data_IF_685182312733
#
_entry.id   IF_685182312733
#
_cell.length_a   1.000
_cell.length_b   1.000
_cell.length_c   1.000
_cell.angle_alpha   90.00
_cell.angle_beta   90.00
_cell.angle_gamma   90.00
#
_symmetry.space_group_name_H-M   'P 1'
#
loop_
_entity.id
_entity.type
_entity.pdbx_description
1 polymer ?
#
# COMPACT_ATOMS: atom_id res chain seq x y z
N UNK A 1 15.70 10.02 -21.49
CA UNK A 1 16.13 8.49 -20.79
C UNK A 1 15.83 9.45 -18.70
N UNK A 2 14.57 9.18 -18.16
CA UNK A 2 14.09 9.69 -17.28
C UNK A 2 15.29 9.00 -16.01
N UNK A 3 15.09 9.65 -15.45
CA UNK A 3 16.22 8.87 -14.26
C UNK A 3 15.65 8.12 -13.08
N UNK A 4 16.15 7.05 -12.46
CA UNK A 4 15.28 6.08 -12.07
C UNK A 4 14.48 6.61 -10.93
N UNK A 5 15.23 7.41 -10.21
CA UNK A 5 14.04 8.08 -9.16
C UNK A 5 13.12 9.00 -9.44
N UNK A 6 13.15 9.37 -10.74
CA UNK A 6 11.61 9.91 -11.37
C UNK A 6 11.09 8.94 -11.89
N UNK A 7 11.19 7.75 -12.04
CA UNK A 7 10.42 6.72 -12.41
C UNK A 7 9.40 6.13 -11.34
N UNK A 8 10.50 5.99 -9.44
CA UNK A 8 9.45 5.57 -9.07
C UNK A 8 8.44 6.88 -7.97
N UNK A 9 8.91 8.17 -8.71
CA UNK A 9 7.89 9.80 -8.36
C UNK A 9 6.79 9.45 -9.14
N UNK A 10 7.10 8.92 -10.09
CA UNK A 10 5.80 8.89 -11.12
C UNK A 10 5.10 7.84 -10.92
N UNK A 11 5.61 6.56 -10.45
CA UNK A 11 4.43 5.58 -9.79
C UNK A 11 3.82 5.88 -8.41
N UNK A 12 4.59 7.01 -7.52
CA UNK A 12 3.69 7.23 -6.59
C UNK A 12 2.54 7.84 -6.63
N UNK A 13 2.14 8.25 -7.92
CA UNK A 13 1.18 9.19 -8.32
C UNK A 13 -0.02 8.01 -9.06
N UNK A 14 0.41 6.79 -9.17
CA UNK A 14 -0.71 6.14 -9.24
C UNK A 14 -0.99 5.63 -8.35
N UNK A 15 0.11 5.22 -7.03
CA UNK A 15 -0.21 4.85 -5.80
C UNK A 15 -1.33 5.69 -5.07
N UNK A 16 -1.10 7.18 -5.43
CA UNK A 16 -1.82 8.20 -4.65
C UNK A 16 -3.55 8.11 -4.47
N UNK A 17 -3.72 7.45 -6.20
CA UNK A 17 -4.99 7.20 -6.76
C UNK A 17 -5.50 6.16 -5.72
N UNK A 18 -5.39 5.21 -5.71
CA UNK A 18 -5.51 4.00 -5.13
C UNK A 18 -5.25 4.24 -3.81
N UNK A 19 -4.51 4.57 -3.27
CA UNK A 19 -4.60 5.24 -1.63
C UNK A 19 -6.12 6.54 -1.05
N UNK A 20 -6.42 6.89 -2.37
CA UNK A 20 -7.82 7.52 -2.11
C UNK A 20 -8.58 6.95 -2.15
N UNK A 21 -8.60 5.87 -2.59
CA UNK A 21 -9.66 5.15 -3.13
C UNK A 21 -10.45 4.24 -2.07
N UNK A 22 -9.18 3.68 -1.55
CA UNK A 22 -9.25 3.20 -0.11
C UNK A 22 -9.32 3.83 1.17
N UNK A 23 -9.27 5.06 1.21
CA UNK A 23 -9.72 6.05 2.31
C UNK A 23 -11.09 6.05 2.13
N UNK A 24 -11.70 6.63 1.18
CA UNK A 24 -12.98 6.87 0.73
C UNK A 24 -14.10 5.15 0.64
N UNK A 25 -13.23 4.28 0.65
CA UNK A 25 -14.01 2.71 0.64
C UNK A 25 -13.99 2.51 2.05
N UNK A 26 -12.72 2.73 3.00
CA UNK A 26 -13.01 2.71 4.28
C UNK A 26 -13.87 3.49 4.99
N UNK A 27 -14.24 4.69 5.10
CA UNK A 27 -14.81 5.82 5.36
C UNK A 27 -16.25 5.57 4.60
N UNK A 28 -16.35 4.91 3.53
CA UNK A 28 -18.42 4.70 3.19
C UNK A 28 -18.39 3.55 3.86
N UNK A 29 -17.42 2.25 4.16
CA UNK A 29 -17.57 1.27 5.30
C UNK A 29 -18.15 0.98 6.85
N UNK A 30 -17.26 2.43 7.93
CA UNK A 30 -17.35 2.81 8.98
C UNK A 30 -18.65 3.62 8.69
N UNK A 31 -19.09 4.19 7.69
CA UNK A 31 -20.55 4.78 7.47
C UNK A 31 -22.12 4.11 7.41
N UNK A 32 -21.49 2.72 7.49
CA UNK A 32 -22.68 1.66 7.40
C UNK A 32 -22.80 1.60 5.85
N UNK A 33 -21.98 2.43 5.49
CA UNK A 33 -22.69 2.36 3.65
C UNK A 33 -22.20 0.71 3.00
N UNK A 34 -23.42 0.42 1.76
CA UNK A 34 -22.38 -0.57 0.99
C UNK A 34 -21.42 -0.07 0.19
N UNK A 35 -20.59 -1.09 -0.19
CA UNK A 35 -19.63 -0.64 -1.59
C UNK A 35 -19.42 -2.59 -1.88
N UNK A 36 -20.08 -2.29 -3.40
CA UNK A 36 -20.36 -3.30 -3.77
C UNK A 36 -18.46 -3.78 -4.07
N UNK A 37 -18.14 -5.19 -3.82
CA UNK A 37 -17.24 -5.54 -4.64
C UNK A 37 -17.18 -5.40 -6.00
N UNK A 38 -15.57 -4.46 -6.36
CA UNK A 38 -15.65 -4.49 -8.14
C UNK A 38 -15.50 -6.54 -8.47
N UNK A 39 -16.14 -6.76 -9.33
CA UNK A 39 -15.79 -8.15 -9.59
C UNK A 39 -14.12 -7.91 -9.90
N UNK A 40 -13.73 -9.41 -8.76
CA UNK A 40 -12.08 -9.75 -9.35
C UNK A 40 -12.03 -10.44 -11.12
N UNK A 41 -11.72 -9.50 -11.90
CA UNK A 41 -11.75 -9.60 -13.27
C UNK A 41 -10.31 -10.94 -13.41
N UNK A 42 -9.84 -11.40 -12.35
CA UNK A 42 -8.37 -12.01 -11.92
C UNK A 42 -7.46 -11.46 -11.99
N UNK A 43 -7.25 -10.66 -11.60
CA UNK A 43 -6.59 -9.13 -11.40
C UNK A 43 -6.24 -8.85 -10.07
N UNK A 44 -6.71 -9.00 -9.09
CA UNK A 44 -6.99 -8.62 -8.02
C UNK A 44 -5.22 -8.94 -7.28
N UNK A 45 -4.79 -10.38 -7.53
CA UNK A 45 -3.32 -10.83 -7.93
C UNK A 45 -2.28 -10.10 -8.18
N UNK A 46 -2.59 -9.23 -9.45
CA UNK A 46 -1.86 -8.38 -10.30
C UNK A 46 -1.50 -7.12 -9.66
N UNK A 47 -3.04 -6.59 -9.30
CA UNK A 47 -2.75 -5.59 -8.47
C UNK A 47 -1.94 -5.28 -7.54
N UNK A 48 -2.23 -6.44 -6.47
CA UNK A 48 -1.42 -6.14 -5.46
C UNK A 48 0.14 -6.87 -5.44
N UNK A 49 0.07 -7.76 -6.74
CA UNK A 49 1.87 -7.88 -6.78
C UNK A 49 1.87 -5.88 -7.71
N UNK A 50 1.61 -5.66 -7.92
CA UNK A 50 1.91 -4.29 -8.69
C UNK A 50 2.55 -3.32 -8.09
N UNK A 51 2.23 -3.23 -6.67
CA UNK A 51 2.91 -2.27 -6.04
C UNK A 51 4.15 -2.96 -5.21
N UNK A 52 3.57 -4.21 -4.79
CA UNK A 52 4.52 -4.84 -4.22
C UNK A 52 6.12 -5.13 -5.01
N UNK A 53 5.57 -5.79 -6.24
CA UNK A 53 6.23 -6.73 -6.85
C UNK A 53 7.02 -5.25 -8.24
N UNK A 54 6.49 -4.35 -8.36
CA UNK A 54 7.01 -3.09 -9.54
C UNK A 54 7.59 -2.25 -8.34
N UNK A 55 7.12 -1.26 -7.30
CA UNK A 55 7.65 -0.27 -6.79
C UNK A 55 8.47 -0.60 -5.33
N UNK A 56 7.40 -1.04 -4.79
CA UNK A 56 8.50 -1.91 -3.48
C UNK A 56 9.90 -2.63 -3.40
N UNK A 57 9.39 -3.15 -4.67
CA UNK A 57 10.85 -3.96 -5.41
C UNK A 57 11.88 -3.66 -6.14
N UNK A 58 11.45 -2.56 -6.30
CA UNK A 58 12.68 -1.50 -6.98
C UNK A 58 13.20 -0.92 -5.93
N UNK A 59 12.50 -0.67 -4.97
CA UNK A 59 13.15 -0.12 -3.62
C UNK A 59 14.17 -0.91 -2.62
N UNK A 60 13.17 -1.78 -2.27
CA UNK A 60 13.96 -2.78 -1.55
C UNK A 60 15.10 -3.77 -2.06
N UNK A 61 14.88 -3.89 -3.87
CA UNK A 61 15.87 -4.73 -4.21
C UNK A 61 17.15 -3.74 -5.20
N UNK A 62 17.05 -2.47 -4.87
CA UNK A 62 17.99 -1.43 -6.24
C UNK A 62 18.09 -0.45 -4.81
N UNK A 63 17.26 0.34 -4.71
CA UNK A 63 17.35 1.52 -4.31
C UNK A 63 18.00 1.46 -2.16
N UNK A 64 17.17 1.01 -2.40
CA UNK A 64 17.54 0.65 -0.43
C UNK A 64 18.99 -0.31 -0.48
N UNK A 65 19.11 -1.45 -1.17
CA UNK A 65 20.46 -2.02 -1.15
C UNK A 65 21.95 -0.80 -1.95
N UNK A 66 21.95 0.23 -2.87
CA UNK A 66 22.68 1.13 -3.04
C UNK A 66 22.60 2.12 -2.06
N UNK A 67 21.79 2.76 -1.21
CA UNK A 67 22.23 3.13 0.06
C UNK A 67 22.37 2.48 1.63
N UNK A 68 22.42 1.61 1.30
CA UNK A 68 23.28 0.60 2.20
C UNK A 68 24.41 0.16 1.83
N UNK A 69 24.73 0.30 0.61
CA UNK A 69 26.30 0.02 0.15
C UNK A 69 26.68 1.60 0.34
N UNK A 70 25.89 2.90 0.48
CA UNK A 70 26.51 4.27 0.35
C UNK A 70 26.12 4.33 1.89
N UNK A 71 26.51 3.64 3.02
CA UNK A 71 26.54 3.85 4.28
C UNK A 71 25.47 4.04 5.16
N UNK A 72 24.20 4.00 4.95
CA UNK A 72 22.85 4.17 5.54
C UNK A 72 22.68 2.88 5.98
N UNK A 73 22.38 2.97 7.40
CA UNK A 73 21.91 1.35 7.77
C UNK A 73 20.93 0.85 7.88
N UNK A 74 20.82 -0.05 7.63
CA UNK A 74 19.50 -0.63 6.94
C UNK A 74 18.67 -1.42 8.20
N UNK A 75 19.54 -1.16 9.38
CA UNK A 75 18.57 -1.61 10.98
C UNK A 75 18.70 0.06 11.89
N UNK A 76 18.04 0.21 12.67
CA UNK A 76 17.82 1.21 13.58
C UNK A 76 18.10 2.33 12.20
N UNK A 77 17.64 2.30 11.41
CA UNK A 77 17.92 3.60 10.50
C UNK A 77 16.34 3.79 9.46
N UNK A 78 16.81 4.85 8.49
CA UNK A 78 15.70 5.14 6.96
C UNK A 78 15.35 3.80 6.60
N UNK A 79 16.00 3.19 5.99
CA UNK A 79 15.20 1.94 4.89
C UNK A 79 14.70 1.04 6.43
N UNK A 80 14.64 0.80 7.17
CA UNK A 80 14.40 0.19 8.28
C UNK A 80 13.04 0.46 8.57
N UNK A 81 12.81 1.60 8.63
CA UNK A 81 11.57 2.58 8.91
C UNK A 81 10.60 2.21 7.18
N UNK A 82 11.21 1.71 6.34
CA UNK A 82 10.76 2.07 4.96
C UNK A 82 10.15 0.47 4.75
N UNK A 83 11.43 -0.21 5.13
CA UNK A 83 10.92 -1.96 5.41
C UNK A 83 9.87 -2.20 5.83
N UNK A 84 9.62 -1.86 7.44
CA UNK A 84 8.63 -1.93 8.14
C UNK A 84 7.22 -1.70 7.64
N UNK A 85 7.50 -0.36 7.19
CA UNK A 85 6.12 -0.19 6.17
C UNK A 85 5.51 -0.80 4.91
N UNK A 86 6.81 -1.14 4.29
CA UNK A 86 5.80 -2.31 3.56
C UNK A 86 5.31 -3.54 3.87
N UNK A 87 5.96 -4.07 5.24
CA UNK A 87 5.80 -4.91 5.59
C UNK A 87 4.41 -4.94 6.79
N UNK A 88 3.84 -3.51 7.21
CA UNK A 88 3.00 -3.51 7.74
C UNK A 88 1.42 -3.53 6.41
N UNK A 89 2.58 -2.56 5.11
CA UNK A 89 1.25 -2.30 4.13
C UNK A 89 0.62 -3.87 3.56
N UNK A 90 1.79 -4.83 3.58
CA UNK A 90 1.03 -6.03 3.34
C UNK A 90 0.18 -6.91 4.35
N UNK A 91 0.36 -6.72 5.36
CA UNK A 91 -0.71 -7.01 6.24
C UNK A 91 -1.88 -6.82 6.11
N UNK A 92 -1.81 -5.03 5.91
CA UNK A 92 -3.46 -4.54 6.11
C UNK A 92 -4.12 -5.66 4.66
N UNK A 93 -3.68 -5.56 3.20
CA UNK A 93 -4.11 -5.94 2.30
C UNK A 93 -4.10 -7.35 2.43
N UNK A 94 -3.63 -7.97 3.66
CA UNK A 94 -3.94 -9.36 3.38
C UNK A 94 -5.37 -9.82 4.31
N UNK A 95 -5.12 -8.12 5.89
CA UNK A 95 -6.59 -8.51 6.43
C UNK A 95 -7.91 -8.41 5.22
N UNK A 96 -8.10 -7.04 4.82
CA UNK A 96 -8.85 -7.05 3.91
C UNK A 96 -9.35 -8.08 2.69
N UNK A 97 -8.45 -8.91 2.07
CA UNK A 97 -8.56 -9.78 1.41
C UNK A 97 -9.12 -10.59 2.24
N UNK A 98 -8.98 -11.35 3.05
CA UNK A 98 -9.37 -12.47 4.16
C UNK A 98 -10.64 -12.23 4.34
N UNK A 99 -11.41 -10.77 5.05
CA UNK A 99 -12.61 -10.25 5.21
C UNK A 99 -13.77 -10.38 4.07
N UNK A 100 -12.87 -10.17 3.01
CA UNK A 100 -14.14 -10.06 1.65
C UNK A 100 -15.07 -11.11 0.95
N UNK A 101 -14.98 -12.83 1.43
CA UNK A 101 -15.59 -13.39 1.44
C UNK A 101 -17.02 -13.26 2.31
N UNK A 102 -17.06 -13.22 3.82
CA UNK A 102 -17.84 -12.78 4.72
C UNK A 102 -18.28 -11.85 4.14
N UNK A 103 -17.72 -10.53 3.93
CA UNK A 103 -18.41 -9.37 3.52
C UNK A 103 -19.28 -9.22 2.12
N UNK A 104 -18.91 -10.31 1.68
CA UNK A 104 -19.72 -10.11 -0.05
C UNK A 104 -21.34 -11.27 0.58
N UNK A 105 -21.29 -11.90 2.08
CA UNK A 105 -22.31 -13.02 2.59
C UNK A 105 -23.14 -11.69 3.35
N UNK A 106 -22.49 -10.45 3.03
CA UNK A 106 -23.60 -9.18 4.28
C UNK A 106 -22.97 -8.95 5.82
N UNK A 107 -21.57 -9.72 6.30
CA UNK A 107 -21.19 -9.75 7.40
C UNK A 107 -20.46 -8.50 7.83
N UNK A 108 -21.25 -7.82 9.05
CA UNK A 108 -20.98 -6.33 9.28
C UNK A 108 -19.85 -6.39 10.11
N UNK A 109 -18.92 -7.58 10.67
CA UNK A 109 -17.75 -7.48 11.17
C UNK A 109 -16.93 -7.29 10.14
N UNK A 110 -16.90 -8.14 8.89
CA UNK A 110 -16.30 -8.33 8.20
C UNK A 110 -15.94 -6.84 7.19
N UNK A 111 -17.31 -6.06 6.95
CA UNK A 111 -17.40 -4.79 6.66
C UNK A 111 -16.34 -3.76 7.63
N UNK A 112 -16.28 -3.84 8.65
CA UNK A 112 -15.61 -3.02 9.82
C UNK A 112 -13.89 -3.44 9.34
N UNK A 113 -13.58 -4.84 9.67
CA UNK A 113 -12.39 -5.02 9.42
C UNK A 113 -11.25 -4.56 7.68
N UNK A 114 -12.56 -4.19 6.84
CA UNK A 114 -12.12 -3.86 5.56
C UNK A 114 -11.95 -2.45 6.29
N UNK A 115 -13.02 -1.85 6.57
CA UNK A 115 -12.88 -0.33 6.51
C UNK A 115 -11.42 0.36 7.49
N UNK A 116 -11.03 -0.83 8.86
CA UNK A 116 -10.26 -0.33 9.52
C UNK A 116 -8.66 -0.47 8.88
N UNK A 117 -8.91 -1.88 8.23
CA UNK A 117 -7.58 -1.69 6.99
C UNK A 117 -7.31 -0.88 6.07
N UNK A 118 -8.37 -0.71 5.70
CA UNK A 118 -8.25 0.48 4.52
C UNK A 118 -8.13 1.95 4.64
N UNK A 119 -8.43 2.32 5.77
CA UNK A 119 -8.06 3.75 6.26
C UNK A 119 -6.91 3.33 6.52
N UNK A 120 -6.38 2.47 7.64
CA UNK A 120 -4.88 2.22 7.92
C UNK A 120 -4.06 1.78 6.58
N UNK A 121 -4.29 1.57 6.17
CA UNK A 121 -2.94 1.05 4.51
C UNK A 121 -3.35 2.38 4.55
N UNK A 122 -4.03 3.42 3.79
CA UNK A 122 -4.40 4.75 2.88
C UNK A 122 -3.20 5.56 3.79
N UNK A 123 -3.57 5.72 5.41
CA UNK A 123 -2.78 6.39 6.35
C UNK A 123 -1.48 6.23 6.42
N UNK A 124 -0.77 5.41 6.31
CA UNK A 124 0.65 4.53 6.59
C UNK A 124 1.25 5.01 4.83
N UNK A 125 0.25 4.85 3.98
CA UNK A 125 1.49 4.94 2.69
C UNK A 125 1.37 6.02 2.09
N UNK A 126 0.07 7.22 2.92
CA UNK A 126 0.36 8.24 2.67
C UNK A 126 1.37 9.36 2.87
N UNK A 127 1.65 8.77 4.14
CA UNK A 127 3.06 8.89 5.34
C UNK A 127 4.57 8.33 4.54
N UNK A 128 4.53 7.08 4.08
CA UNK A 128 5.60 6.32 3.22
C UNK A 128 5.48 7.57 1.85
N UNK A 129 4.67 7.61 1.28
CA UNK A 129 4.68 7.91 -0.14
C UNK A 129 5.45 9.94 0.33
N UNK A 130 5.03 10.64 1.02
CA UNK A 130 5.43 12.26 1.83
C UNK A 130 6.96 11.63 1.80
N UNK A 131 7.97 11.01 2.88
CA UNK A 131 8.99 10.66 2.68
C UNK A 131 10.01 10.31 1.70
N UNK A 132 9.86 9.88 0.51
CA UNK A 132 10.02 9.71 -0.57
C UNK A 132 10.22 10.71 -1.55
N UNK A 133 9.33 11.56 -1.72
CA UNK A 133 9.10 12.49 -2.70
C UNK A 133 9.84 14.19 -2.13
N UNK A 134 9.80 14.08 -0.53
CA UNK A 134 10.41 15.45 -0.57
C UNK A 134 11.95 15.43 0.12
N UNK A 135 13.02 14.46 0.12
CA UNK A 135 13.95 14.52 0.16
C UNK A 135 15.26 14.33 -0.92
N UNK A 136 15.00 14.93 -1.84
CA UNK A 136 15.56 15.35 -3.24
C UNK A 136 15.13 16.97 -3.58
#
# INVERSE_FOLDING_TARGET
MRAPTEVLKSEHRVIEKVVEAMARVGQMLSEGKRVEPVPDRGDSKVHGSFADRCHHGKEERVLFKWMEHMGVPKEGGPIGVMLYEHELGRSYRKAILEALPSYTEGSTEAAKIIAENSQAYANMLSQHIMKTVQDC
#
